data_IF_561961136830
#
_entry.id   IF_561961136830
#
_cell.length_a   1.000
_cell.length_b   1.000
_cell.length_c   1.000
_cell.angle_alpha   90.00
_cell.angle_beta   90.00
_cell.angle_gamma   90.00
#
_symmetry.space_group_name_H-M   'P 1'
#
loop_
_entity.id
_entity.type
_entity.pdbx_description
1 polymer ?
#
# COMPACT_ATOMS: atom_id res chain seq x y z
N UNK A 1 30.68 -8.29 -16.75
CA UNK A 1 29.23 -6.86 -16.98
C UNK A 1 28.00 -7.98 -16.39
N UNK A 2 28.15 -8.61 -15.19
CA UNK A 2 27.55 -9.73 -14.32
C UNK A 2 27.27 -9.68 -13.24
N UNK A 3 28.30 -8.82 -12.19
CA UNK A 3 28.38 -8.78 -11.17
C UNK A 3 28.56 -7.90 -10.42
N UNK A 4 28.33 -6.37 -11.13
CA UNK A 4 27.62 -4.95 -10.65
C UNK A 4 26.38 -4.91 -10.31
N UNK A 5 25.06 -6.02 -10.91
CA UNK A 5 24.00 -5.32 -11.18
C UNK A 5 23.68 -6.55 -9.78
N UNK A 6 24.23 -7.38 -8.93
CA UNK A 6 24.32 -8.48 -8.14
C UNK A 6 24.17 -7.44 -6.46
N UNK A 7 25.14 -6.38 -6.75
CA UNK A 7 25.40 -5.33 -5.35
C UNK A 7 24.33 -4.71 -5.03
N UNK A 8 23.97 -4.28 -6.51
CA UNK A 8 22.84 -3.00 -6.19
C UNK A 8 21.72 -3.14 -4.90
N UNK A 9 21.66 -4.75 -4.96
CA UNK A 9 19.94 -5.39 -3.70
C UNK A 9 21.09 -5.42 -2.85
N UNK A 10 20.03 -4.68 -1.24
CA UNK A 10 20.96 -5.55 -0.25
C UNK A 10 21.79 -4.92 0.65
N UNK A 11 21.61 -3.54 0.68
CA UNK A 11 22.23 -2.92 1.98
C UNK A 11 20.75 -2.03 2.75
N UNK A 12 19.80 -2.82 3.42
CA UNK A 12 18.62 -2.39 4.20
C UNK A 12 19.40 -1.44 5.32
N UNK A 13 19.25 -0.42 5.54
CA UNK A 13 19.68 0.25 6.40
C UNK A 13 18.86 -0.20 7.86
N UNK A 14 20.01 -1.05 8.11
CA UNK A 14 19.54 -1.76 9.89
C UNK A 14 18.96 -0.18 10.91
N UNK A 15 19.54 0.82 10.76
CA UNK A 15 19.69 2.01 11.75
C UNK A 15 18.56 2.34 10.85
N UNK A 16 18.11 2.76 9.86
CA UNK A 16 16.19 2.76 9.49
C UNK A 16 14.98 2.23 9.76
N UNK A 17 15.22 0.99 9.95
CA UNK A 17 14.43 0.05 10.54
C UNK A 17 14.29 0.55 11.93
N UNK A 18 14.97 0.73 12.76
CA UNK A 18 14.94 1.12 14.04
C UNK A 18 14.41 2.32 14.42
N UNK A 19 14.78 3.13 13.22
CA UNK A 19 14.27 4.56 13.79
C UNK A 19 12.60 4.21 13.20
N UNK A 20 12.23 2.98 12.11
CA UNK A 20 10.56 3.35 11.45
C UNK A 20 10.49 2.67 12.89
N UNK A 21 10.75 1.62 13.41
CA UNK A 21 10.06 1.14 14.88
C UNK A 21 9.57 1.76 15.95
N UNK A 22 10.91 2.52 16.43
CA UNK A 22 10.54 3.87 17.14
C UNK A 22 9.82 5.23 16.35
N UNK A 23 8.97 5.17 16.02
CA UNK A 23 7.78 6.13 15.34
C UNK A 23 6.90 4.68 14.74
N UNK A 24 6.51 3.91 15.49
CA UNK A 24 5.39 2.78 15.28
C UNK A 24 5.21 2.23 14.17
N UNK A 25 5.74 2.09 13.49
CA UNK A 25 5.84 1.09 11.64
C UNK A 25 6.13 0.02 12.29
N UNK A 26 6.02 -1.00 11.65
CA UNK A 26 6.54 -2.36 11.49
C UNK A 26 7.09 -2.42 10.41
N UNK A 27 8.38 -2.44 10.25
CA UNK A 27 9.25 -2.52 8.93
C UNK A 27 9.60 -3.88 8.54
N UNK A 28 9.10 -4.80 7.63
CA UNK A 28 9.42 -5.61 6.94
C UNK A 28 10.15 -5.70 5.93
N UNK A 29 11.16 -6.45 5.74
CA UNK A 29 11.77 -6.57 4.03
C UNK A 29 12.08 -7.99 3.80
N UNK A 30 11.31 -7.63 2.50
CA UNK A 30 11.75 -9.12 1.58
C UNK A 30 12.71 -9.07 0.48
N UNK A 31 13.07 -9.72 -0.18
CA UNK A 31 13.82 -9.98 -1.87
C UNK A 31 13.25 -9.33 -2.29
N UNK A 32 12.18 -9.20 -2.77
CA UNK A 32 11.58 -8.75 -4.00
C UNK A 32 10.12 -9.06 -4.33
N UNK A 33 9.29 -8.62 -5.59
CA UNK A 33 8.01 -8.46 -5.94
C UNK A 33 7.33 -9.38 -5.35
N UNK A 34 7.65 -10.70 -5.44
CA UNK A 34 6.77 -11.94 -5.31
C UNK A 34 6.36 -12.04 -4.11
N UNK A 35 7.72 -12.05 -3.14
CA UNK A 35 7.63 -12.08 -1.55
C UNK A 35 6.93 -10.84 -1.21
N UNK A 36 7.04 -9.44 -1.36
CA UNK A 36 6.50 -8.76 -1.28
C UNK A 36 4.73 -8.63 -1.57
N UNK A 37 4.08 -9.40 -2.53
CA UNK A 37 2.87 -9.30 -2.56
C UNK A 37 2.41 -10.35 -1.95
N UNK A 38 2.98 -11.65 -1.24
CA UNK A 38 2.76 -12.56 -0.56
C UNK A 38 3.10 -12.03 1.07
N UNK A 39 3.43 -11.33 1.13
CA UNK A 39 3.50 -10.69 3.00
C UNK A 39 2.51 -9.66 3.13
N UNK A 40 1.96 -8.78 1.58
CA UNK A 40 1.06 -8.33 2.23
C UNK A 40 -0.34 -8.53 2.18
N UNK A 41 -0.59 -9.79 1.23
CA UNK A 41 -1.36 -10.44 1.16
C UNK A 41 -1.91 -11.43 2.65
N UNK A 42 -0.94 -11.81 3.11
CA UNK A 42 -0.88 -12.39 4.37
C UNK A 42 -0.97 -11.54 5.69
N UNK A 43 -0.93 -10.57 5.40
CA UNK A 43 -1.33 -9.15 6.43
C UNK A 43 -2.82 -8.99 6.33
N UNK A 44 -3.83 -9.31 5.27
CA UNK A 44 -5.19 -8.80 5.03
C UNK A 44 -5.89 -10.06 5.66
N UNK A 45 -6.69 -9.68 6.87
CA UNK A 45 -7.98 -10.45 7.38
C UNK A 45 -9.28 -10.76 6.66
N UNK A 46 -9.33 -11.76 6.86
CA UNK A 46 -10.66 -12.83 5.70
C UNK A 46 -11.67 -11.46 6.02
N UNK A 47 -12.40 -11.07 5.32
CA UNK A 47 -13.67 -10.47 5.42
C UNK A 47 -13.14 -8.84 5.38
N UNK A 48 -12.06 -8.21 5.32
CA UNK A 48 -11.75 -6.62 5.06
C UNK A 48 -12.21 -6.33 4.28
N UNK A 49 -12.59 -4.83 4.16
CA UNK A 49 -12.51 -4.12 3.48
C UNK A 49 -11.28 -3.33 2.96
N UNK A 50 -10.84 -3.74 1.41
CA UNK A 50 -9.16 -3.42 0.91
C UNK A 50 -9.72 -2.32 0.10
N UNK A 51 -8.76 -1.40 0.53
CA UNK A 51 -8.60 -0.39 -0.40
C UNK A 51 -7.13 0.32 -0.68
N UNK A 52 -6.88 0.46 -1.55
CA UNK A 52 -5.72 1.26 -1.93
C UNK A 52 -5.17 2.35 -3.26
N UNK A 53 -4.73 3.24 -2.60
CA UNK A 53 -4.41 4.74 -3.65
C UNK A 53 -4.04 3.64 -5.00
N UNK A 54 -3.47 4.88 -5.82
CA UNK A 54 -2.81 4.84 -6.90
C UNK A 54 -1.17 4.62 -6.67
N UNK A 55 -0.66 3.32 -7.02
CA UNK A 55 0.53 3.40 -7.18
C UNK A 55 1.18 2.31 -8.10
N UNK A 56 2.36 2.28 -8.78
CA UNK A 56 3.04 1.99 -9.63
C UNK A 56 3.45 0.65 -8.85
N UNK A 57 4.32 0.76 -7.60
CA UNK A 57 4.47 -0.38 -6.60
C UNK A 57 3.64 -1.41 -6.36
N UNK A 58 2.43 -1.12 -6.51
CA UNK A 58 1.40 -1.88 -5.99
C UNK A 58 1.35 -2.53 -7.25
N UNK A 59 0.80 -2.03 -8.52
CA UNK A 59 0.50 -2.73 -9.96
C UNK A 59 1.52 -3.70 -9.89
N UNK A 60 3.13 -3.15 -9.89
CA UNK A 60 4.21 -4.33 -10.25
C UNK A 60 4.49 -5.42 -9.66
N UNK A 61 4.05 -5.12 -8.56
CA UNK A 61 4.00 -5.98 -7.27
C UNK A 61 2.92 -7.38 -7.46
N UNK A 62 1.71 -7.11 -8.47
CA UNK A 62 0.70 -7.72 -9.47
C UNK A 62 -0.64 -7.40 -8.19
N UNK A 63 -0.42 -6.64 -6.73
CA UNK A 63 -1.62 -6.48 -6.16
C UNK A 63 -2.64 -6.54 -6.33
N UNK A 64 -2.98 -5.85 -7.54
CA UNK A 64 -4.29 -5.47 -8.04
C UNK A 64 -5.29 -6.64 -8.86
N UNK A 65 -4.82 -7.02 -9.46
CA UNK A 65 -4.70 -8.70 -9.86
C UNK A 65 -5.13 -9.29 -8.91
N UNK A 66 -4.44 -9.39 -8.18
CA UNK A 66 -4.27 -10.58 -6.55
C UNK A 66 -5.77 -10.38 -5.93
N UNK A 67 -6.02 -9.06 -5.64
CA UNK A 67 -7.43 -8.33 -4.89
C UNK A 67 -8.26 -8.65 -5.52
N UNK A 68 -8.36 -8.35 -6.91
CA UNK A 68 -9.55 -8.40 -8.42
C UNK A 68 -10.21 -10.04 -8.13
N UNK A 69 -9.53 -11.10 -8.23
CA UNK A 69 -9.34 -12.03 -7.93
C UNK A 69 -9.58 -12.92 -6.12
N UNK A 70 -9.64 -12.36 -5.20
CA UNK A 70 -9.31 -12.78 -4.37
C UNK A 70 -11.23 -12.79 -3.62
N UNK A 71 -11.17 -13.72 -3.27
CA UNK A 71 -12.29 -14.40 -2.32
C UNK A 71 -12.49 -14.02 -0.90
N UNK A 72 -11.19 -13.73 -0.33
CA UNK A 72 -11.00 -13.57 0.96
C UNK A 72 -11.35 -12.24 1.47
N UNK A 73 -11.31 -10.96 0.28
CA UNK A 73 -11.71 -9.59 1.20
C UNK A 73 -12.08 -9.32 0.31
N UNK A 74 -13.03 -8.32 0.91
CA UNK A 74 -14.31 -7.16 0.17
C UNK A 74 -13.10 -5.98 -0.50
N UNK A 75 -12.70 -6.22 -1.77
CA UNK A 75 -11.76 -5.92 -2.72
C UNK A 75 -12.96 -3.79 -2.95
N UNK A 76 -12.25 -2.90 -2.04
CA UNK A 76 -13.04 -1.46 -2.28
C UNK A 76 -13.14 -1.10 -3.46
N UNK A 77 -11.45 -1.04 -4.19
CA UNK A 77 -11.10 -0.67 -5.53
C UNK A 77 -12.48 -0.87 -6.63
N UNK A 78 -12.43 -1.93 -6.60
CA UNK A 78 -13.48 -2.52 -8.18
C UNK A 78 -15.17 -2.11 -7.55
N UNK A 79 -15.31 -1.85 -7.19
CA UNK A 79 -16.63 -1.06 -6.19
C UNK A 79 -17.04 0.08 -6.98
N UNK A 80 -15.86 0.83 -6.66
CA UNK A 80 -16.03 2.18 -7.17
C UNK A 80 -15.45 2.64 -8.65
N UNK A 81 -14.68 1.28 -9.17
CA UNK A 81 -14.18 1.16 -10.84
C UNK A 81 -15.45 0.23 -11.55
N UNK A 82 -17.23 -0.41 -10.69
CA UNK A 82 -17.88 -0.28 -11.64
C UNK A 82 -18.84 0.59 -11.32
N UNK A 83 -18.63 1.52 -10.87
CA UNK A 83 -19.70 2.52 -10.92
C UNK A 83 -19.45 3.59 -12.04
N UNK A 84 -20.58 3.79 -13.44
CA UNK A 84 -20.80 4.74 -14.54
C UNK A 84 -20.70 6.38 -14.06
N UNK A 85 -21.65 6.26 -13.01
CA UNK A 85 -21.64 8.16 -12.36
C UNK A 85 -20.61 8.45 -12.13
N UNK A 86 -20.21 9.52 -12.31
CA UNK A 86 -18.82 10.25 -11.59
C UNK A 86 -19.22 10.38 -10.27
N UNK A 87 -20.20 11.28 -9.84
CA UNK A 87 -20.70 11.90 -8.69
C UNK A 87 -20.48 10.76 -7.65
N UNK A 88 -21.52 9.71 -7.86
CA UNK A 88 -21.75 8.66 -7.24
C UNK A 88 -19.80 7.77 -6.80
N UNK A 89 -19.52 7.32 -8.23
CA UNK A 89 -17.96 6.56 -7.94
C UNK A 89 -16.96 7.60 -7.05
N UNK A 90 -17.42 8.71 -7.45
CA UNK A 90 -16.44 9.80 -6.45
C UNK A 90 -16.78 9.87 -4.71
N UNK A 91 -18.07 9.35 -4.50
CA UNK A 91 -18.41 9.37 -3.22
C UNK A 91 -18.47 7.90 -2.50
N UNK A 92 -18.40 6.91 -3.67
CA UNK A 92 -18.04 5.22 -2.63
C UNK A 92 -16.01 4.85 -3.02
N UNK A 93 -15.61 5.74 -3.69
CA UNK A 93 -14.47 6.00 -3.36
C UNK A 93 -13.62 6.74 -2.55
N UNK A 94 -14.43 7.91 -2.38
CA UNK A 94 -13.65 8.40 -0.75
C UNK A 94 -14.83 7.71 0.80
N UNK A 95 -15.36 6.97 0.56
CA UNK A 95 -16.24 6.03 1.65
C UNK A 95 -15.06 4.91 1.68
N UNK A 96 -15.20 4.59 0.52
CA UNK A 96 -14.14 3.13 0.62
C UNK A 96 -12.51 3.27 0.85
N UNK A 97 -12.25 4.45 0.36
CA UNK A 97 -10.68 4.78 1.09
C UNK A 97 -10.55 5.36 2.56
N UNK A 98 -11.72 5.67 3.33
CA UNK A 98 -11.57 6.13 4.09
C UNK A 98 -11.79 5.45 5.33
N UNK A 99 -12.71 4.73 5.04
CA UNK A 99 -13.19 3.63 6.74
C UNK A 99 -13.09 2.41 5.70
N UNK A 100 -12.00 2.16 5.18
CA UNK A 100 -11.46 0.76 4.61
C UNK A 100 -10.79 0.12 6.11
N UNK A 101 -10.82 -1.16 6.09
CA UNK A 101 -10.01 -2.14 7.41
C UNK A 101 -9.02 -1.71 6.97
N UNK A 102 -8.27 -1.87 6.18
CA UNK A 102 -6.74 -2.11 5.21
C UNK A 102 -6.87 -1.18 4.19
N UNK A 103 -5.61 0.07 4.16
CA UNK A 103 -5.61 0.64 3.30
C UNK A 103 -3.79 0.36 2.88
N UNK A 104 -3.63 -0.02 1.21
CA UNK A 104 -2.96 -0.33 0.63
C UNK A 104 -2.21 1.13 0.21
N UNK A 105 -0.36 1.21 -0.02
CA UNK A 105 -0.25 2.68 -0.38
C UNK A 105 1.36 2.65 -0.39
N UNK A 106 1.51 3.64 -1.66
CA UNK A 106 2.96 3.36 -1.54
C UNK A 106 3.68 4.93 -1.22
N UNK A 107 4.70 5.16 -0.79
CA UNK A 107 5.23 6.44 -0.43
C UNK A 107 6.29 6.78 -1.54
N UNK A 108 6.72 8.36 -1.58
CA UNK A 108 7.67 9.29 -2.57
C UNK A 108 9.08 8.61 -1.76
N UNK A 109 9.14 9.02 -0.60
CA UNK A 109 10.48 8.45 -0.02
C UNK A 109 10.23 8.32 1.77
N UNK A 110 11.52 8.08 2.06
CA UNK A 110 11.54 7.57 3.76
C UNK A 110 12.61 8.34 3.89
N UNK A 111 12.43 9.16 4.70
CA UNK A 111 13.86 9.97 5.21
C UNK A 111 14.30 9.28 6.18
N UNK A 112 16.04 9.28 6.33
CA UNK A 112 16.55 8.66 7.35
C UNK A 112 16.02 8.99 8.86
N UNK A 113 15.06 9.81 8.98
CA UNK A 113 14.55 9.76 10.54
C UNK A 113 13.41 9.49 10.45
N UNK A 114 12.72 8.50 10.02
CA UNK A 114 11.48 7.80 9.97
C UNK A 114 10.57 8.37 9.59
N UNK A 115 10.51 9.34 9.22
CA UNK A 115 9.31 10.54 7.95
C UNK A 115 9.23 9.63 6.94
N UNK A 116 7.70 9.58 6.65
CA UNK A 116 7.77 9.14 5.31
C UNK A 116 7.17 10.36 4.57
N UNK A 117 6.95 10.17 3.04
CA UNK A 117 7.22 11.57 2.17
C UNK A 117 5.80 11.27 1.35
N UNK A 118 4.24 11.27 1.36
CA UNK A 118 3.25 11.34 0.64
C UNK A 118 2.98 12.83 0.10
N UNK A 119 3.11 12.43 -1.69
CA UNK A 119 2.96 13.63 -2.59
C UNK A 119 1.98 12.87 -3.57
N UNK A 120 0.57 13.53 -3.49
CA UNK A 120 -0.16 13.17 -4.72
C UNK A 120 -1.21 14.62 -5.41
N UNK A 121 -1.13 14.58 -6.60
CA UNK A 121 -1.65 15.87 -7.32
C UNK A 121 -3.25 15.67 -6.69
N UNK A 122 -3.93 14.51 -6.64
CA UNK A 122 -5.13 15.18 -6.05
C UNK A 122 -5.61 14.83 -4.83
N UNK A 123 -4.53 14.80 -3.78
CA UNK A 123 -5.02 14.91 -2.01
C UNK A 123 -5.39 13.17 -2.04
N UNK A 124 -5.83 12.17 -2.67
CA UNK A 124 -6.75 11.24 -2.50
C UNK A 124 -6.04 10.23 -1.74
N UNK A 125 -4.72 10.13 -1.51
CA UNK A 125 -4.25 9.42 -0.63
C UNK A 125 -4.00 9.94 0.97
N UNK A 126 -3.87 11.45 1.30
CA UNK A 126 -3.23 11.64 2.35
C UNK A 126 -4.49 11.51 3.34
N UNK A 127 -5.76 11.76 3.03
CA UNK A 127 -6.70 11.87 4.01
C UNK A 127 -6.43 9.73 4.68
N UNK A 128 -6.38 9.04 3.99
CA UNK A 128 -6.33 7.33 4.40
C UNK A 128 -4.82 7.57 4.88
N UNK A 129 -3.78 7.96 4.65
CA UNK A 129 -2.42 7.85 5.19
C UNK A 129 -2.44 8.54 6.43
N UNK A 130 -3.26 9.65 7.17
CA UNK A 130 -3.55 9.90 8.05
C UNK A 130 -4.10 10.16 9.05
N UNK A 131 -5.61 9.27 9.12
CA UNK A 131 -6.84 9.40 9.76
C UNK A 131 -7.91 8.33 9.47
N UNK A 132 -7.94 7.85 8.33
CA UNK A 132 -9.09 7.14 7.79
C UNK A 132 -9.36 5.72 8.62
N UNK A 133 -7.88 4.76 7.73
CA UNK A 133 -8.27 3.44 7.75
C UNK A 133 -7.69 3.09 8.96
N UNK A 134 -8.25 1.78 9.90
CA UNK A 134 -7.29 1.26 11.06
C UNK A 134 -5.89 0.75 10.90
N UNK A 135 -5.60 0.15 9.69
CA UNK A 135 -4.08 -0.04 9.25
C UNK A 135 -3.92 0.18 7.98
N UNK A 136 -3.28 0.61 7.87
CA UNK A 136 -2.49 1.25 6.57
C UNK A 136 -0.66 0.33 6.63
N UNK A 137 -0.99 -0.13 5.23
CA UNK A 137 0.53 -1.10 5.18
C UNK A 137 1.08 -0.24 3.96
#
# INVERSE_FOLDING_TARGET
MHILERERTRRVDRALLDTLGGRNFDPRVVSGADEALQLVLSLLPDGALVSHGGSTTLEQIGLESALATSSRVRYGNAEWLAEDDSELRTSIRKRNSVFADVYLGSVQAIARTGQVVGADAGGSRQGPYVWGPNRLI
#
